data_IF_483825179330
#
_entry.id   IF_483825179330
#
_cell.length_a   1.000
_cell.length_b   1.000
_cell.length_c   1.000
_cell.angle_alpha   90.00
_cell.angle_beta   90.00
_cell.angle_gamma   90.00
#
_symmetry.space_group_name_H-M   'P 1'
#
loop_
_entity.id
_entity.type
_entity.pdbx_description
1 polymer ?
#
# COMPACT_ATOMS: atom_id res chain seq x y z
N UNK A 1 6.58 -9.44 1.22
CA UNK A 1 7.77 -10.13 1.74
C UNK A 1 8.41 -10.27 0.87
N UNK A 2 10.07 -10.63 1.73
CA UNK A 2 11.36 -10.47 1.77
C UNK A 2 11.36 -11.73 0.72
N UNK A 3 12.31 -11.54 -0.77
CA UNK A 3 12.21 -12.61 -1.69
C UNK A 3 11.23 -12.64 -2.25
N UNK A 4 9.75 -12.10 -1.96
CA UNK A 4 8.56 -12.28 -2.53
C UNK A 4 8.11 -11.07 -3.95
N UNK A 5 9.14 -10.31 -4.18
CA UNK A 5 9.02 -9.49 -5.45
C UNK A 5 10.15 -9.83 -6.42
N UNK A 6 10.01 -9.48 -7.79
CA UNK A 6 11.21 -9.48 -8.83
C UNK A 6 12.63 -8.59 -8.20
N UNK A 7 13.77 -8.85 -8.27
CA UNK A 7 14.59 -8.12 -7.96
C UNK A 7 14.51 -6.19 -8.59
N UNK A 8 13.79 -6.33 -9.81
CA UNK A 8 13.32 -5.05 -10.14
C UNK A 8 12.56 -4.05 -9.60
N UNK A 9 11.27 -5.41 -9.35
CA UNK A 9 10.18 -4.50 -8.65
C UNK A 9 10.92 -3.92 -6.92
N UNK A 10 11.59 -4.99 -6.70
CA UNK A 10 12.47 -4.08 -5.11
C UNK A 10 12.89 -3.19 -5.36
N UNK A 11 13.58 -3.10 -6.19
CA UNK A 11 14.78 -1.99 -6.48
C UNK A 11 13.51 -0.84 -6.46
N UNK A 12 12.64 -0.78 -7.39
CA UNK A 12 11.78 0.26 -7.66
C UNK A 12 11.01 0.90 -6.52
N UNK A 13 10.45 0.09 -5.55
CA UNK A 13 10.18 0.30 -4.16
C UNK A 13 12.00 0.92 -3.35
N UNK A 14 12.06 0.18 -3.01
CA UNK A 14 13.12 0.52 -2.09
C UNK A 14 14.37 1.97 -2.39
N UNK A 15 14.60 1.96 -3.67
CA UNK A 15 15.38 3.21 -4.34
C UNK A 15 14.64 4.89 -4.21
N UNK A 16 13.34 4.47 -4.23
CA UNK A 16 12.90 5.85 -4.09
C UNK A 16 13.28 7.08 -3.24
N UNK A 17 13.24 8.01 -4.06
CA UNK A 17 14.26 9.46 -3.34
C UNK A 17 13.52 10.56 -2.62
N UNK A 18 11.99 10.12 -2.05
CA UNK A 18 11.17 10.52 -1.68
C UNK A 18 11.21 10.47 0.03
N UNK A 19 11.60 11.76 0.89
CA UNK A 19 11.25 11.71 2.07
C UNK A 19 9.96 10.93 2.97
N UNK A 20 8.95 10.96 2.34
CA UNK A 20 7.52 10.46 2.66
C UNK A 20 7.28 9.50 2.25
N UNK A 21 8.63 8.39 1.61
CA UNK A 21 8.46 6.84 1.60
C UNK A 21 9.13 5.80 2.61
N UNK A 22 8.37 4.94 2.99
CA UNK A 22 9.23 3.71 3.93
C UNK A 22 9.28 2.03 3.28
N UNK A 23 9.64 1.87 2.80
CA UNK A 23 9.65 0.48 2.24
C UNK A 23 10.02 -0.83 3.09
N UNK A 24 9.00 -1.36 3.83
CA UNK A 24 9.42 -2.13 5.09
C UNK A 24 9.02 -3.93 4.09
N UNK A 25 10.48 -4.58 4.31
CA UNK A 25 9.90 -6.43 4.34
C UNK A 25 9.35 -7.20 5.50
N UNK A 26 8.42 -7.55 4.42
CA UNK A 26 8.07 -8.84 5.67
C UNK A 26 8.17 -10.12 5.95
N UNK A 27 9.45 -10.46 7.02
CA UNK A 27 10.04 -11.86 6.95
C UNK A 27 8.44 -12.79 6.91
N UNK A 28 8.19 -13.05 5.75
CA UNK A 28 6.87 -14.07 5.72
C UNK A 28 6.60 -13.98 3.84
N UNK A 29 5.22 -14.67 4.00
CA UNK A 29 5.04 -14.31 2.69
C UNK A 29 3.78 -13.65 2.12
N UNK A 30 3.27 -12.92 0.95
CA UNK A 30 2.70 -11.91 0.40
C UNK A 30 1.29 -11.99 1.64
N UNK A 31 0.38 -12.96 1.54
CA UNK A 31 -0.39 -13.06 2.52
C UNK A 31 -0.07 -12.56 4.49
N UNK A 32 0.99 -13.00 5.19
CA UNK A 32 1.31 -12.36 5.99
C UNK A 32 1.28 -11.05 6.20
N UNK A 33 1.91 -10.11 4.88
CA UNK A 33 1.83 -8.57 5.29
C UNK A 33 0.42 -8.37 4.73
N UNK A 34 -0.48 -8.94 4.36
CA UNK A 34 -2.01 -8.27 3.80
C UNK A 34 -2.58 -8.90 5.35
N UNK A 35 -2.15 -9.80 5.75
CA UNK A 35 -3.10 -9.99 7.31
C UNK A 35 -2.77 -9.26 8.48
N UNK A 36 -1.43 -9.03 8.63
CA UNK A 36 -0.59 -7.78 9.50
C UNK A 36 -1.50 -6.70 9.15
N UNK A 37 -1.40 -6.18 8.00
CA UNK A 37 -1.98 -4.46 7.39
C UNK A 37 -3.56 -4.87 8.00
N UNK A 38 -4.01 -5.92 7.80
CA UNK A 38 -5.39 -5.87 8.27
C UNK A 38 -5.53 -5.95 9.32
N UNK A 39 -5.02 -6.27 10.13
CA UNK A 39 -4.90 -6.20 12.04
C UNK A 39 -4.96 -5.14 12.24
N UNK A 40 -3.80 -4.36 11.44
CA UNK A 40 -3.22 -2.46 12.44
C UNK A 40 -4.79 -2.00 11.65
N UNK A 41 -5.11 -2.29 10.61
CA UNK A 41 -6.55 -1.38 10.38
C UNK A 41 -7.87 -1.50 11.11
N UNK A 42 -7.51 -2.82 11.94
CA UNK A 42 -8.63 -2.78 12.97
C UNK A 42 -8.79 -2.86 13.82
N UNK A 43 -7.64 -2.35 14.95
CA UNK A 43 -7.28 -2.57 15.95
C UNK A 43 -7.67 -0.73 16.29
N UNK A 44 -8.39 -1.73 17.45
CA UNK A 44 -8.70 0.10 18.65
C UNK A 44 -7.90 0.77 18.98
N UNK A 45 -7.14 0.24 19.68
CA UNK A 45 -5.84 0.72 19.85
C UNK A 45 -4.92 1.72 19.68
N UNK A 46 -4.70 0.72 18.33
CA UNK A 46 -3.78 1.53 17.41
C UNK A 46 -4.55 2.74 16.94
N UNK A 47 -5.79 2.75 16.43
CA UNK A 47 -6.21 3.55 15.75
C UNK A 47 -6.55 5.19 16.94
N UNK A 48 -6.65 4.44 17.84
CA UNK A 48 -6.40 5.52 18.98
C UNK A 48 -5.11 6.39 19.36
N UNK A 49 -4.31 5.75 19.41
CA UNK A 49 -2.75 6.59 19.24
C UNK A 49 -2.52 7.22 18.08
N UNK A 50 -2.84 6.58 17.05
CA UNK A 50 -2.42 7.80 15.43
C UNK A 50 -3.46 8.72 15.71
N UNK A 51 -4.75 8.81 16.18
CA UNK A 51 -5.52 9.87 16.35
C UNK A 51 -4.73 10.62 17.26
N UNK A 52 -4.37 10.80 17.98
CA UNK A 52 -3.59 11.55 19.11
C UNK A 52 -2.44 11.94 18.34
N UNK A 53 -2.17 11.54 17.22
CA UNK A 53 -0.82 11.60 16.51
C UNK A 53 -1.50 12.69 15.79
N UNK A 54 -2.72 13.10 15.02
CA UNK A 54 -3.28 13.20 13.82
C UNK A 54 -2.74 12.62 12.89
N UNK A 55 -2.89 11.39 13.12
CA UNK A 55 -2.77 10.21 11.85
C UNK A 55 -3.37 9.62 10.84
N UNK A 56 -3.48 9.58 9.87
CA UNK A 56 -5.31 8.61 9.72
C UNK A 56 -4.34 7.68 8.65
N UNK A 57 -4.69 6.68 8.82
CA UNK A 57 -4.46 5.57 7.95
C UNK A 57 -5.38 5.26 6.54
N UNK A 58 -4.61 4.91 5.43
CA UNK A 58 -5.27 4.89 4.18
C UNK A 58 -4.68 3.94 3.42
N UNK A 59 -5.57 3.32 2.63
CA UNK A 59 -5.06 2.02 1.73
C UNK A 59 -4.99 2.18 0.09
N UNK A 60 -3.64 2.62 -0.84
CA UNK A 60 -3.80 2.57 -1.58
C UNK A 60 -4.41 1.15 -2.54
N UNK A 61 -4.71 0.33 -2.22
CA UNK A 61 -5.22 -1.09 -2.90
C UNK A 61 -6.65 -1.09 -3.81
N UNK A 62 -7.30 -1.96 -4.45
CA UNK A 62 -7.98 -1.95 -5.38
C UNK A 62 -9.42 -1.37 -5.33
N UNK A 63 -9.47 -1.67 -3.66
CA UNK A 63 -11.13 -1.37 -3.30
C UNK A 63 -11.02 0.53 -3.40
N UNK A 64 -10.01 1.11 -3.65
CA UNK A 64 -9.74 2.44 -3.52
C UNK A 64 -10.61 3.09 -4.89
N UNK A 65 -12.13 3.79 -4.77
CA UNK A 65 -12.56 4.84 -6.10
C UNK A 65 -11.57 5.55 -6.84
N UNK A 66 -10.42 5.98 -6.32
CA UNK A 66 -9.72 7.06 -6.85
C UNK A 66 -8.77 6.50 -7.90
N UNK A 67 -8.67 5.06 -7.20
CA UNK A 67 -7.73 3.69 -8.30
C UNK A 67 -8.70 3.34 -9.41
N UNK A 68 -10.15 3.31 -9.48
CA UNK A 68 -11.31 2.95 -10.31
C UNK A 68 -11.13 3.88 -11.34
N UNK A 69 -11.57 5.10 -11.19
CA UNK A 69 -11.79 6.22 -12.33
C UNK A 69 -10.60 6.58 -13.23
N UNK A 70 -9.40 6.41 -13.04
CA UNK A 70 -8.54 6.68 -14.01
C UNK A 70 -8.31 5.43 -14.50
N UNK A 71 -8.23 4.05 -14.39
CA UNK A 71 -8.32 3.09 -15.03
C UNK A 71 -9.03 2.99 -16.17
N UNK A 72 -10.36 3.88 -15.74
CA UNK A 72 -11.40 3.81 -17.29
C UNK A 72 -11.40 4.88 -18.24
N UNK A 73 -10.41 5.95 -18.17
CA UNK A 73 -9.80 6.66 -19.16
C UNK A 73 -9.43 5.91 -20.11
N UNK A 74 -8.21 4.81 -19.37
CA UNK A 74 -7.22 4.24 -20.70
C UNK A 74 -8.11 3.10 -21.60
N UNK A 75 -9.71 2.68 -21.39
CA UNK A 75 -10.54 2.40 -22.37
C UNK A 75 -11.17 3.49 -23.36
N UNK A 76 -11.49 4.77 -23.13
CA UNK A 76 -11.86 5.86 -23.67
C UNK A 76 -10.68 6.12 -24.88
N UNK A 77 -9.53 6.17 -24.04
CA UNK A 77 -8.56 6.55 -25.01
C UNK A 77 -7.94 5.31 -26.14
N UNK A 78 -8.33 4.46 -25.54
CA UNK A 78 -7.48 3.01 -26.55
C UNK A 78 -9.00 3.20 -27.81
N UNK A 79 -10.15 3.01 -27.38
CA UNK A 79 -11.27 3.16 -28.14
C UNK A 79 -11.51 3.94 -29.22
N UNK A 80 -11.24 5.12 -28.68
CA UNK A 80 -11.50 6.75 -29.94
C UNK A 80 -9.97 7.34 -29.94
#
# INVERSE_FOLDING_TARGET
>A
PDAGTSEIQRLQMATQAGDNVSVYAVNGNFDDAQTGVKRVFGDASVAEELEKRNICLSSANSINWGRLVPQIVYYFYAYF
#
